data_IF_724355170797
#
_entry.id   IF_724355170797
#
_cell.length_a   1.000
_cell.length_b   1.000
_cell.length_c   1.000
_cell.angle_alpha   90.00
_cell.angle_beta   90.00
_cell.angle_gamma   90.00
#
_symmetry.space_group_name_H-M   'P 1'
#
loop_
_entity.id
_entity.type
_entity.pdbx_description
1 polymer ?
#
# COMPACT_ATOMS: atom_id res chain seq x y z
N UNK A 1 -65.42 -18.79 -42.66
CA UNK A 1 -64.26 -18.43 -43.00
C UNK A 1 -63.76 -17.89 -41.88
N UNK A 2 -62.94 -18.47 -40.82
CA UNK A 2 -62.36 -17.61 -39.84
C UNK A 2 -60.97 -17.49 -39.61
N UNK A 3 -60.60 -16.16 -39.32
CA UNK A 3 -59.40 -15.82 -39.25
C UNK A 3 -58.31 -16.50 -38.85
N UNK A 4 -56.84 -16.96 -38.91
CA UNK A 4 -55.61 -17.21 -37.87
C UNK A 4 -54.55 -16.84 -38.39
N UNK A 5 -54.06 -15.51 -37.53
CA UNK A 5 -52.90 -14.61 -38.19
C UNK A 5 -51.64 -15.74 -37.81
N UNK A 6 -50.58 -14.72 -38.46
CA UNK A 6 -49.09 -15.28 -38.29
C UNK A 6 -48.74 -14.87 -36.95
N UNK A 7 -48.43 -16.42 -36.44
CA UNK A 7 -47.21 -16.31 -35.37
C UNK A 7 -45.63 -15.32 -36.28
N UNK A 8 -45.10 -14.46 -35.66
CA UNK A 8 -43.79 -14.07 -35.91
C UNK A 8 -43.14 -14.80 -34.83
N UNK A 9 -41.39 -15.19 -34.73
CA UNK A 9 -40.44 -14.97 -34.36
C UNK A 9 -39.26 -14.37 -34.54
N UNK A 10 -39.02 -13.46 -33.95
CA UNK A 10 -37.82 -13.07 -34.60
C UNK A 10 -37.49 -12.65 -33.59
N UNK A 11 -36.05 -13.70 -32.84
CA UNK A 11 -35.38 -13.63 -31.67
C UNK A 11 -34.17 -12.28 -32.04
N UNK A 12 -34.55 -11.38 -31.21
CA UNK A 12 -33.80 -10.14 -30.93
C UNK A 12 -32.78 -10.50 -30.19
N UNK A 13 -31.32 -10.86 -29.75
CA UNK A 13 -30.29 -10.83 -28.72
C UNK A 13 -29.95 -9.54 -28.60
N UNK A 14 -30.31 -9.22 -27.83
CA UNK A 14 -30.00 -7.92 -26.74
C UNK A 14 -28.99 -7.98 -26.15
N UNK A 15 -27.88 -7.48 -26.68
CA UNK A 15 -26.23 -7.23 -26.68
C UNK A 15 -26.11 -6.20 -25.12
N UNK A 16 -26.52 -6.54 -24.02
CA UNK A 16 -26.69 -5.95 -22.94
C UNK A 16 -25.09 -4.78 -22.92
N UNK A 17 -25.16 -3.48 -23.11
CA UNK A 17 -24.60 -2.16 -22.91
C UNK A 17 -24.11 -1.90 -21.42
N UNK A 18 -22.90 -2.02 -20.90
CA UNK A 18 -22.71 -1.99 -19.59
C UNK A 18 -23.78 -0.35 -19.01
N UNK A 19 -24.21 -0.64 -18.12
CA UNK A 19 -25.15 0.42 -17.44
C UNK A 19 -23.34 1.63 -17.28
N UNK A 20 -23.90 3.04 -17.82
CA UNK A 20 -22.64 3.94 -17.23
C UNK A 20 -23.44 4.46 -15.92
N UNK A 21 -22.69 4.59 -15.00
CA UNK A 21 -22.96 4.81 -13.69
C UNK A 21 -23.58 6.72 -14.03
N UNK A 22 -24.68 6.91 -13.66
CA UNK A 22 -25.12 8.19 -13.91
C UNK A 22 -25.08 9.31 -12.75
N UNK A 23 -23.51 10.25 -13.13
CA UNK A 23 -23.58 11.25 -12.00
C UNK A 23 -24.47 12.24 -12.16
N UNK A 24 -24.61 12.38 -10.54
CA UNK A 24 -26.03 13.26 -10.29
C UNK A 24 -25.14 14.80 -10.11
N UNK A 25 -25.50 15.59 -10.91
CA UNK A 25 -24.95 16.79 -10.69
C UNK A 25 -26.32 17.95 -10.26
N UNK A 26 -25.95 18.49 -8.88
CA UNK A 26 -27.13 19.58 -8.88
C UNK A 26 -26.32 21.04 -8.72
N UNK A 27 -26.68 22.09 -8.81
CA UNK A 27 -26.26 23.64 -9.15
C UNK A 27 -27.28 24.54 -8.78
N UNK A 28 -27.28 24.83 -7.55
CA UNK A 28 -28.07 25.66 -6.87
C UNK A 28 -27.48 27.10 -6.18
N UNK A 29 -28.42 27.98 -5.57
CA UNK A 29 -28.20 29.25 -5.21
C UNK A 29 -26.91 28.79 -3.78
N UNK A 30 -26.61 27.73 -3.24
CA UNK A 30 -26.04 27.08 -2.21
C UNK A 30 -24.66 26.47 -2.42
N UNK A 31 -24.54 26.73 -4.18
CA UNK A 31 -23.18 26.26 -4.54
C UNK A 31 -23.57 24.79 -5.70
N UNK A 32 -22.28 23.93 -6.16
CA UNK A 32 -22.48 22.87 -7.17
C UNK A 32 -22.01 22.00 -6.44
N UNK A 33 -22.83 20.68 -6.56
CA UNK A 33 -22.74 19.42 -5.87
C UNK A 33 -22.79 18.06 -7.04
N UNK A 34 -21.36 17.29 -7.25
CA UNK A 34 -21.08 16.19 -8.16
C UNK A 34 -21.31 15.11 -7.24
N UNK A 35 -21.91 14.51 -7.32
CA UNK A 35 -22.03 13.03 -7.04
C UNK A 35 -22.01 11.99 -8.17
N UNK A 36 -20.71 11.01 -8.05
CA UNK A 36 -20.55 10.56 -9.00
C UNK A 36 -20.79 8.36 -8.45
N UNK A 37 -21.18 8.40 -7.09
CA UNK A 37 -21.31 7.92 -6.69
C UNK A 37 -20.31 6.75 -5.24
N UNK A 38 -18.67 7.50 -6.00
CA UNK A 38 -17.30 6.62 -5.41
C UNK A 38 -16.86 8.45 -4.92
N UNK A 39 -16.71 9.17 -5.88
CA UNK A 39 -16.57 10.62 -5.50
C UNK A 39 -17.71 11.34 -5.26
N UNK A 40 -17.74 12.49 -4.17
CA UNK A 40 -18.77 13.76 -4.17
C UNK A 40 -17.82 14.94 -3.84
N UNK A 41 -18.43 15.85 -4.86
CA UNK A 41 -17.42 17.43 -4.79
C UNK A 41 -18.75 18.23 -4.34
N UNK A 42 -17.85 18.89 -3.35
CA UNK A 42 -19.47 20.39 -3.11
C UNK A 42 -18.57 21.26 -3.07
N UNK A 43 -18.89 22.25 -4.26
CA UNK A 43 -18.54 23.62 -3.88
C UNK A 43 -19.19 24.78 -3.67
N UNK A 44 -19.06 25.75 -2.65
CA UNK A 44 -19.86 26.62 -2.11
C UNK A 44 -18.99 27.73 -1.69
N UNK A 45 -19.62 28.98 -1.29
CA UNK A 45 -18.83 30.28 -0.91
C UNK A 45 -18.03 30.37 -0.07
N UNK A 46 -18.11 28.98 0.79
CA UNK A 46 -17.06 28.89 2.25
C UNK A 46 -16.39 27.91 1.59
N UNK A 47 -16.07 27.32 0.66
CA UNK A 47 -14.84 26.38 -0.14
C UNK A 47 -15.20 25.21 -0.83
N UNK A 48 -14.80 24.56 -1.27
CA UNK A 48 -14.09 23.25 -1.72
C UNK A 48 -13.94 22.17 -1.08
N UNK A 49 -14.81 21.33 -1.12
CA UNK A 49 -15.16 19.77 -0.11
C UNK A 49 -15.23 18.74 -0.93
N UNK A 50 -13.91 17.86 -1.21
CA UNK A 50 -14.09 16.25 -1.83
C UNK A 50 -13.79 15.49 -1.08
N UNK A 51 -15.18 14.43 -1.27
CA UNK A 51 -14.63 13.31 -0.69
C UNK A 51 -14.72 12.39 -1.22
N UNK A 52 -13.92 10.97 -1.61
CA UNK A 52 -13.20 10.19 -2.45
C UNK A 52 -12.69 8.86 -1.36
N UNK A 53 -13.95 8.33 -1.13
CA UNK A 53 -13.39 7.27 -0.60
C UNK A 53 -12.68 7.65 1.46
N UNK A 54 -11.78 7.28 1.29
CA UNK A 54 -10.75 6.92 2.66
C UNK A 54 -10.17 9.18 2.72
N UNK A 55 -10.58 9.90 1.82
CA UNK A 55 -9.38 11.33 1.46
C UNK A 55 -10.67 12.33 1.55
N UNK A 56 -10.74 13.27 2.58
CA UNK A 56 -11.64 14.31 2.42
C UNK A 56 -10.32 15.30 2.33
N UNK A 57 -10.97 15.82 1.43
CA UNK A 57 -10.44 17.28 0.82
C UNK A 57 -10.79 18.91 0.88
N UNK A 58 -10.39 19.46 1.99
CA UNK A 58 -11.56 20.76 2.50
C UNK A 58 -10.48 21.96 1.75
N UNK A 59 -11.03 22.81 0.99
CA UNK A 59 -9.76 24.03 0.78
C UNK A 59 -10.88 25.16 0.92
N UNK A 60 -10.97 25.67 1.73
CA UNK A 60 -11.96 27.11 2.38
C UNK A 60 -10.81 28.45 1.89
N UNK A 61 -11.46 29.60 2.78
CA UNK A 61 -11.04 30.74 2.46
C UNK A 61 -9.47 30.53 3.55
N UNK A 62 -9.60 30.42 4.52
CA UNK A 62 -8.58 29.91 5.59
C UNK A 62 -7.24 29.09 5.82
N UNK A 63 -7.33 28.09 3.83
CA UNK A 63 -5.99 27.28 3.97
C UNK A 63 -6.56 25.88 3.03
N UNK A 64 -6.09 24.96 2.83
CA UNK A 64 -6.49 23.77 2.42
C UNK A 64 -6.06 22.77 3.45
N UNK A 65 -6.62 21.86 3.94
CA UNK A 65 -6.55 20.78 4.34
C UNK A 65 -6.77 19.19 4.06
N UNK A 66 -6.22 18.47 3.87
CA UNK A 66 -6.01 16.90 3.62
C UNK A 66 -6.15 16.31 5.05
N UNK A 67 -7.54 15.12 4.93
CA UNK A 67 -7.82 14.68 5.90
C UNK A 67 -7.90 12.94 5.12
N UNK A 68 -6.77 12.22 6.14
CA UNK A 68 -6.83 10.57 5.42
C UNK A 68 -7.59 9.99 6.52
N UNK A 69 -8.68 9.70 6.27
CA UNK A 69 -9.51 8.42 7.49
C UNK A 69 -9.03 7.66 6.97
N UNK A 70 -8.52 6.65 8.27
CA UNK A 70 -8.42 5.36 8.23
C UNK A 70 -9.88 4.78 8.92
N UNK A 71 -10.68 4.38 7.78
CA UNK A 71 -12.07 3.76 8.09
C UNK A 71 -12.30 3.08 9.41
N UNK A 72 -12.31 2.87 10.81
CA UNK A 72 -12.48 1.64 11.46
C UNK A 72 -13.48 0.76 11.31
N UNK A 73 -13.09 -0.14 10.04
CA UNK A 73 -14.13 -0.98 9.34
C UNK A 73 -13.37 -1.17 8.06
N UNK A 74 -12.91 -0.51 7.41
CA UNK A 74 -11.62 -0.92 6.62
C UNK A 74 -10.54 -2.11 6.84
N UNK A 75 -10.67 -3.00 7.45
CA UNK A 75 -9.69 -3.96 7.22
C UNK A 75 -9.73 -4.49 5.40
N UNK A 76 -8.95 -3.99 4.90
CA UNK A 76 -8.68 -4.31 3.76
C UNK A 76 -7.77 -6.25 4.66
N UNK A 77 -8.41 -6.57 4.39
CA UNK A 77 -7.85 -8.08 4.42
C UNK A 77 -6.70 -7.64 3.53
N UNK A 78 -5.17 -7.55 3.49
CA UNK A 78 -4.47 -7.74 2.54
C UNK A 78 -4.94 -8.92 1.52
N UNK A 79 -5.01 -8.92 -0.17
CA UNK A 79 -5.38 -9.78 -0.88
C UNK A 79 -4.99 -10.97 0.17
N UNK A 80 -5.53 -12.16 0.45
CA UNK A 80 -5.09 -13.35 0.85
C UNK A 80 -4.37 -14.54 0.00
N UNK A 81 -3.06 -13.49 0.06
CA UNK A 81 -2.10 -13.76 -0.27
C UNK A 81 -1.18 -14.81 0.44
N UNK A 82 -0.97 -16.41 0.29
CA UNK A 82 -0.63 -16.97 1.25
C UNK A 82 0.78 -16.20 2.10
N UNK A 83 0.03 -16.20 3.47
CA UNK A 83 1.39 -16.67 4.35
C UNK A 83 2.66 -17.12 3.85
N UNK A 84 4.05 -16.39 3.81
CA UNK A 84 5.11 -17.15 3.17
C UNK A 84 5.39 -18.72 3.41
N UNK A 85 4.89 -19.66 2.94
CA UNK A 85 5.21 -21.07 3.28
C UNK A 85 6.01 -20.93 4.43
N UNK A 86 5.79 -22.17 5.63
CA UNK A 86 6.88 -21.88 6.30
C UNK A 86 8.32 -22.08 5.80
N UNK A 87 9.36 -21.03 6.05
CA UNK A 87 10.12 -20.92 5.04
C UNK A 87 11.19 -21.63 5.72
N UNK A 88 12.34 -22.31 5.21
CA UNK A 88 13.63 -22.62 6.10
C UNK A 88 14.15 -21.53 6.96
N UNK A 89 13.71 -22.00 8.06
CA UNK A 89 14.38 -20.90 9.48
C UNK A 89 16.20 -20.58 9.28
N UNK A 90 16.29 -19.15 9.02
CA UNK A 90 16.92 -18.79 9.13
C UNK A 90 18.08 -17.89 10.53
N UNK A 91 19.24 -18.14 10.66
CA UNK A 91 20.33 -16.97 11.65
C UNK A 91 19.87 -15.53 11.19
N UNK A 92 19.71 -14.48 11.92
CA UNK A 92 20.57 -13.11 11.41
C UNK A 92 21.14 -13.17 10.28
N UNK A 93 20.88 -12.63 8.95
CA UNK A 93 21.56 -12.29 7.67
C UNK A 93 22.72 -10.99 8.11
N UNK A 94 23.20 -11.17 7.89
CA UNK A 94 24.94 -9.81 7.78
C UNK A 94 25.04 -9.67 6.36
N UNK A 95 24.87 -8.78 5.74
CA UNK A 95 25.66 -8.93 4.33
C UNK A 95 26.59 -7.25 4.15
N UNK A 96 28.12 -7.62 3.85
CA UNK A 96 28.69 -6.62 4.12
C UNK A 96 29.72 -6.52 3.13
N UNK A 97 30.38 -5.44 3.08
CA UNK A 97 31.10 -4.99 2.10
C UNK A 97 30.65 -4.59 0.47
N UNK A 98 31.57 -5.35 -0.94
CA UNK A 98 30.67 -5.59 -2.10
C UNK A 98 30.41 -6.36 -2.26
N UNK A 99 28.95 -6.57 -1.83
CA UNK A 99 28.58 -8.38 -2.04
C UNK A 99 27.01 -7.76 -2.42
N UNK A 100 26.52 -8.84 -3.36
CA UNK A 100 25.40 -9.14 -3.76
C UNK A 100 24.89 -9.83 -3.41
N UNK A 101 23.82 -10.37 -2.57
CA UNK A 101 22.84 -11.44 -1.87
C UNK A 101 21.70 -11.49 -1.77
N UNK A 102 20.80 -12.97 -2.83
CA UNK A 102 19.27 -12.77 -2.47
C UNK A 102 19.09 -13.50 -1.91
N UNK A 103 17.59 -13.52 -1.10
CA UNK A 103 17.25 -14.94 0.24
C UNK A 103 15.84 -14.29 -0.47
N UNK A 104 15.22 -16.06 -0.51
CA UNK A 104 13.87 -15.98 -1.01
C UNK A 104 13.04 -17.21 -0.02
N UNK A 105 12.14 -16.85 0.28
CA UNK A 105 11.28 -17.68 0.98
C UNK A 105 11.51 -18.07 2.19
N UNK A 106 12.38 -17.50 3.07
CA UNK A 106 13.24 -17.90 4.43
C UNK A 106 12.39 -17.08 5.55
N UNK A 107 12.21 -17.28 6.42
CA UNK A 107 12.01 -17.20 7.87
C UNK A 107 13.56 -16.73 8.67
N UNK A 108 13.55 -15.60 9.08
CA UNK A 108 15.06 -14.95 9.67
C UNK A 108 14.14 -14.34 10.79
N UNK A 109 15.00 -14.82 11.77
CA UNK A 109 14.93 -14.45 13.02
C UNK A 109 15.87 -13.35 13.96
N UNK A 110 15.91 -12.70 14.41
CA UNK A 110 17.01 -12.21 15.14
C UNK A 110 16.50 -11.29 16.22
N UNK A 111 17.26 -11.41 17.32
CA UNK A 111 17.61 -10.64 18.81
C UNK A 111 17.65 -8.98 18.79
N UNK A 112 18.72 -8.57 18.22
CA UNK A 112 18.63 -7.61 18.04
C UNK A 112 18.48 -6.64 16.57
N UNK A 113 19.03 -7.32 15.69
CA UNK A 113 18.65 -7.15 14.11
C UNK A 113 18.48 -7.79 13.52
N UNK A 114 17.59 -8.56 12.88
CA UNK A 114 17.20 -9.75 11.92
C UNK A 114 18.13 -9.63 10.40
N UNK A 115 18.18 -8.66 10.07
CA UNK A 115 19.33 -8.27 8.56
C UNK A 115 19.50 -7.10 8.82
N UNK A 116 20.53 -7.06 8.45
CA UNK A 116 22.13 -6.02 8.55
C UNK A 116 22.79 -6.05 7.32
N UNK A 117 22.22 -5.22 5.99
CA UNK A 117 23.10 -4.48 5.18
C UNK A 117 23.50 -3.57 4.97
N UNK A 118 25.98 -3.68 5.42
CA UNK A 118 26.53 -2.58 5.32
C UNK A 118 27.27 -2.57 4.56
N UNK A 119 28.69 -1.46 4.48
CA UNK A 119 28.82 -1.67 3.50
C UNK A 119 29.00 -1.17 2.67
N UNK A 120 28.96 -1.70 0.96
CA UNK A 120 27.95 -1.42 -0.58
C UNK A 120 27.93 -2.61 -0.70
N UNK A 121 26.62 -3.23 0.23
CA UNK A 121 26.26 -4.16 -0.17
C UNK A 121 24.83 -4.21 -0.93
N UNK A 122 25.05 -5.30 -2.00
CA UNK A 122 23.21 -5.07 -2.42
C UNK A 122 22.32 -6.27 -2.39
N UNK A 123 21.68 -6.23 -1.42
CA UNK A 123 20.93 -6.79 -0.50
C UNK A 123 19.14 -7.37 -0.86
N UNK A 124 18.99 -8.64 -1.47
CA UNK A 124 17.15 -8.73 -2.31
C UNK A 124 16.65 -9.53 -1.15
N UNK A 125 15.63 -9.54 -0.58
CA UNK A 125 14.57 -10.17 -0.13
C UNK A 125 13.23 -10.38 -0.56
N UNK A 126 13.57 -11.61 -1.07
CA UNK A 126 11.51 -12.05 -1.85
C UNK A 126 10.98 -12.88 -1.24
N UNK A 127 9.23 -12.76 -1.09
CA UNK A 127 8.82 -13.89 0.27
C UNK A 127 9.22 -14.02 1.45
N UNK A 128 9.94 -13.60 1.87
CA UNK A 128 10.91 -13.31 3.38
C UNK A 128 9.45 -13.24 4.55
N UNK A 129 9.97 -13.64 5.50
CA UNK A 129 9.03 -13.34 6.85
C UNK A 129 10.34 -13.03 7.91
N UNK A 130 10.04 -12.15 8.62
CA UNK A 130 11.57 -11.25 9.26
C UNK A 130 11.44 -11.24 10.68
N UNK A 131 11.50 -11.17 11.46
CA UNK A 131 11.19 -11.31 13.02
C UNK A 131 12.49 -10.42 13.55
N UNK A 132 12.74 -9.53 14.22
CA UNK A 132 13.30 -8.90 15.14
C UNK A 132 12.76 -8.43 16.58
N UNK A 133 13.16 -8.02 17.75
CA UNK A 133 13.19 -8.19 18.94
C UNK A 133 13.14 -6.29 19.11
N UNK A 134 14.27 -5.78 17.93
CA UNK A 134 15.04 -4.48 17.67
C UNK A 134 14.15 -3.98 16.48
N UNK A 135 14.99 -4.44 15.46
CA UNK A 135 14.92 -3.76 13.94
C UNK A 135 15.27 -5.11 13.14
N UNK A 136 13.99 -4.75 12.38
CA UNK A 136 13.68 -6.05 11.09
C UNK A 136 14.47 -6.02 10.30
N UNK A 137 15.16 -4.88 9.31
CA UNK A 137 15.72 -4.98 8.28
C UNK A 137 16.57 -3.47 8.86
N UNK A 138 17.75 -3.43 9.01
CA UNK A 138 18.99 -2.82 9.11
C UNK A 138 19.61 -2.08 7.83
N UNK A 139 19.76 -1.08 7.61
CA UNK A 139 20.90 -0.76 6.03
C UNK A 139 21.73 -0.15 7.03
N UNK A 140 23.05 0.09 6.72
CA UNK A 140 24.44 1.03 7.64
C UNK A 140 25.41 1.64 6.25
N UNK A 141 25.63 2.48 6.61
CA UNK A 141 26.58 3.02 5.72
C UNK A 141 25.82 3.31 4.07
N UNK A 142 26.27 2.29 3.08
CA UNK A 142 25.66 2.62 1.68
C UNK A 142 25.72 0.92 1.13
N UNK A 143 24.81 0.39 2.60
CA UNK A 143 24.02 -0.74 2.65
C UNK A 143 22.93 -0.73 1.23
N UNK A 144 22.51 -1.34 0.32
CA UNK A 144 21.07 -1.27 -0.40
C UNK A 144 20.02 -2.19 -0.24
N UNK A 145 18.85 -2.34 0.25
CA UNK A 145 18.42 -3.16 0.62
C UNK A 145 16.40 -3.44 -0.08
N UNK A 146 16.74 -4.52 -1.43
CA UNK A 146 15.31 -4.46 -1.99
C UNK A 146 14.82 -5.73 -1.41
N UNK A 147 13.58 -4.95 -0.90
CA UNK A 147 12.05 -6.24 -0.17
C UNK A 147 11.15 -6.47 -1.20
N UNK A 148 10.81 -7.69 -1.03
CA UNK A 148 9.50 -7.93 -2.51
C UNK A 148 8.68 -8.84 -1.58
N UNK A 149 7.30 -8.30 -1.32
CA UNK A 149 6.37 -9.19 -0.76
C UNK A 149 7.40 -9.86 0.43
N UNK A 150 7.59 -8.86 0.75
CA UNK A 150 7.85 -9.64 2.49
C UNK A 150 7.27 -9.13 3.57
N UNK A 151 7.30 -10.09 4.80
CA UNK A 151 6.24 -9.26 6.12
C UNK A 151 7.57 -9.02 6.99
N UNK A 152 7.86 -8.04 7.83
CA UNK A 152 8.95 -7.04 8.24
C UNK A 152 8.20 -6.90 9.87
N UNK A 153 8.49 -7.32 10.73
CA UNK A 153 8.26 -6.66 12.41
C UNK A 153 9.64 -6.89 13.49
N UNK A 154 9.61 -5.68 13.54
CA UNK A 154 10.67 -4.95 14.55
C UNK A 154 10.23 -4.12 15.52
N UNK A 155 10.55 -4.30 16.70
CA UNK A 155 9.74 -3.96 18.37
C UNK A 155 9.77 -2.01 17.93
N UNK A 156 11.23 -1.23 17.69
CA UNK A 156 11.67 -0.07 17.74
C UNK A 156 11.33 0.10 15.83
N UNK A 157 11.84 -0.56 15.28
CA UNK A 157 11.46 -0.40 13.16
C UNK A 157 11.69 -1.66 12.51
N UNK A 158 10.65 -1.38 11.68
CA UNK A 158 9.97 -2.57 10.72
C UNK A 158 11.79 -2.63 10.18
N UNK A 159 11.63 -1.13 9.70
CA UNK A 159 13.18 -0.84 8.71
C UNK A 159 13.72 0.04 9.52
N UNK A 160 15.01 0.19 9.60
CA UNK A 160 16.27 1.39 9.66
C UNK A 160 17.14 1.51 9.45
N UNK A 161 17.43 2.75 8.03
CA UNK A 161 18.13 3.14 7.31
C UNK A 161 19.46 4.28 8.08
N UNK A 162 20.41 3.89 8.18
CA UNK A 162 21.17 4.34 9.06
C UNK A 162 22.68 4.63 8.21
N UNK A 163 22.58 5.78 7.26
CA UNK A 163 23.81 6.05 6.55
C UNK A 163 23.27 7.01 5.31
N UNK A 164 24.01 6.35 4.04
CA UNK A 164 23.32 6.94 2.81
C UNK A 164 22.81 5.94 2.23
N UNK A 165 23.02 4.39 2.71
CA UNK A 165 22.24 3.30 1.31
C UNK A 165 20.94 3.66 1.72
N UNK A 166 19.83 2.54 0.73
CA UNK A 166 18.81 3.17 0.37
C UNK A 166 18.47 1.94 0.75
N UNK A 167 17.02 1.90 1.10
CA UNK A 167 16.12 0.67 1.03
C UNK A 167 14.51 1.27 0.49
N UNK A 168 14.17 -0.04 -0.46
CA UNK A 168 12.86 0.23 -1.36
C UNK A 168 12.05 -1.20 -1.09
N UNK A 169 10.58 -0.71 -1.14
CA UNK A 169 9.95 -1.86 -0.73
C UNK A 169 8.91 -2.22 -1.60
N UNK A 170 8.16 -3.34 -1.79
CA UNK A 170 6.90 -3.49 -2.32
C UNK A 170 5.82 -4.35 -2.31
N UNK A 171 4.93 -4.46 -2.12
CA UNK A 171 4.15 -5.37 -1.81
C UNK A 171 4.56 -5.83 -0.01
N UNK A 172 5.01 -5.30 0.71
CA UNK A 172 5.23 -5.62 1.77
C UNK A 172 4.55 -5.36 2.92
N UNK A 173 4.40 -5.75 4.04
CA UNK A 173 3.99 -5.72 5.24
C UNK A 173 5.04 -5.18 6.27
N UNK A 174 5.04 -3.83 6.74
CA UNK A 174 5.77 -3.53 7.46
C UNK A 174 5.55 -3.26 9.40
N UNK A 175 5.31 -4.05 10.14
CA UNK A 175 4.91 -3.43 11.46
C UNK A 175 6.43 -3.12 12.48
N UNK A 176 6.03 -1.54 12.70
CA UNK A 176 7.10 -1.31 13.26
C UNK A 176 7.64 0.20 13.10
N UNK A 177 6.93 0.25 11.97
CA UNK A 177 7.58 1.60 11.24
C UNK A 177 8.45 1.41 10.30
N UNK A 178 8.93 2.77 9.95
CA UNK A 178 10.38 3.21 9.18
C UNK A 178 11.00 4.35 9.68
N UNK A 179 12.60 4.46 10.22
CA UNK A 179 12.97 5.04 10.81
C UNK A 179 14.33 5.34 9.73
N UNK A 180 14.67 6.99 9.57
CA UNK A 180 16.05 7.35 8.71
C UNK A 180 16.62 7.95 9.45
N UNK A 181 18.22 7.94 9.11
CA UNK A 181 19.03 8.56 9.95
C UNK A 181 19.83 8.66 9.07
N UNK A 182 20.89 9.78 8.42
CA UNK A 182 21.42 10.22 7.66
C UNK A 182 20.54 10.48 6.42
N UNK A 183 21.51 10.27 5.12
CA UNK A 183 20.93 10.57 3.54
C UNK A 183 20.42 10.09 3.34
N UNK A 184 20.66 8.67 3.33
CA UNK A 184 19.76 7.18 2.70
C UNK A 184 18.27 7.04 3.05
N UNK A 185 17.57 6.85 2.17
CA UNK A 185 16.17 6.89 2.04
C UNK A 185 15.42 5.61 2.12
N UNK A 186 14.25 5.05 2.40
CA UNK A 186 12.94 4.94 2.38
C UNK A 186 11.79 4.86 1.07
N UNK A 187 12.50 4.03 0.21
CA UNK A 187 11.28 3.99 -1.04
C UNK A 187 10.32 3.51 -0.89
N UNK A 188 8.98 3.47 -0.61
CA UNK A 188 8.01 2.84 -1.09
C UNK A 188 7.33 2.54 -2.68
N UNK A 189 7.98 1.67 -3.19
CA UNK A 189 8.07 1.01 -4.91
C UNK A 189 6.41 0.64 -4.44
N UNK A 190 5.27 0.70 -3.91
CA UNK A 190 4.05 0.59 -4.10
C UNK A 190 3.49 -0.94 -2.67
N UNK A 191 1.90 -0.93 -2.82
CA UNK A 191 1.29 -1.66 -2.20
C UNK A 191 2.35 -2.49 -0.79
N UNK A 192 2.42 -1.14 0.25
CA UNK A 192 3.09 -1.98 1.23
C UNK A 192 1.59 -1.35 2.74
N UNK A 193 2.23 -1.76 3.65
CA UNK A 193 1.36 -1.89 4.54
C UNK A 193 2.30 -1.67 5.77
N UNK A 194 2.28 -0.18 6.38
CA UNK A 194 3.45 0.34 7.36
C UNK A 194 2.47 0.52 8.21
N UNK A 195 2.56 0.35 9.59
CA UNK A 195 2.18 0.40 10.68
C UNK A 195 3.28 0.77 11.92
N UNK A 196 2.85 1.74 12.66
CA UNK A 196 3.70 2.12 13.61
C UNK A 196 3.39 0.83 15.22
N UNK A 197 4.60 0.82 15.99
CA UNK A 197 3.96 0.47 17.12
C UNK A 197 3.22 1.78 18.04
N UNK A 198 2.47 1.52 18.77
CA UNK A 198 1.81 2.19 19.68
C UNK A 198 2.71 2.07 21.18
#
# INVERSE_FOLDING_TARGET
MRTIALVAISTILAFGAPALAQQKVKVGPGGVEVDTGAVKVKADESGVEVHADDVDVEAGKSGASVRIGVKKGSRHSPPAKAAPSAGKVGNPIVCDGNQEKTYTGVLIKGYDTAVLAKGNCDLTLKNCTIEAERYGVMSKSNGDVKLINCRIKGRKAAVSVKGNGDVSARNCILSGGVETFGNGEFEDEGNNSIGSYD
#
